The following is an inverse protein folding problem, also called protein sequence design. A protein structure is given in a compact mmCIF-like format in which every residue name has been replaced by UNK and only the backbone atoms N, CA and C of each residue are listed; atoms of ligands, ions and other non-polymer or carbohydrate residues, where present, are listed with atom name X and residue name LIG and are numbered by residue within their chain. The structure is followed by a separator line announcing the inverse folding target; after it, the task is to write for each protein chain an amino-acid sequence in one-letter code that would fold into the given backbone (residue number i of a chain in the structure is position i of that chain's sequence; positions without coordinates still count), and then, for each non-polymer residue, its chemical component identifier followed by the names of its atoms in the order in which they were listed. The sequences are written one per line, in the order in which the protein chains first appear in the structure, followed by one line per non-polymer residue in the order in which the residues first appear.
data_IF_452883121112
#
_entry.id   IF_452883121112
#
_cell.length_a   1.000
_cell.length_b   1.000
_cell.length_c   1.000
_cell.angle_alpha   90.00
_cell.angle_beta   90.00
_cell.angle_gamma   90.00
#
_symmetry.space_group_name_H-M   'P 1'
#
loop_
_entity.id
_entity.type
_entity.pdbx_description
1 polymer ?
#
# COMPACT_ATOMS: atom_id res chain seq x y z
N UNK A 1 4.51 0.11 13.97
CA UNK A 1 4.14 -0.93 12.78
C UNK A 1 3.65 -0.21 11.37
N UNK A 2 3.84 0.74 10.14
CA UNK A 2 3.65 1.18 9.03
C UNK A 2 2.94 -0.03 8.45
N UNK A 3 1.56 0.83 8.51
CA UNK A 3 1.03 -0.15 7.37
C UNK A 3 0.80 0.93 5.86
N UNK A 4 1.31 0.16 4.74
CA UNK A 4 1.51 0.97 3.76
C UNK A 4 0.39 0.62 2.84
N UNK A 5 -0.81 1.09 2.10
CA UNK A 5 -1.83 0.81 1.43
C UNK A 5 -1.73 0.71 0.05
N UNK A 6 -1.05 -0.32 -0.45
CA UNK A 6 -1.09 0.26 -1.98
C UNK A 6 -2.39 -0.29 -2.88
N UNK A 7 -2.90 0.90 -3.33
CA UNK A 7 -4.51 0.72 -3.95
C UNK A 7 -3.92 0.61 -5.60
N UNK A 8 -3.74 -0.47 -5.77
CA UNK A 8 -4.12 -0.71 -7.32
C UNK A 8 -3.85 -2.53 -7.86
N UNK A 9 -5.08 -2.95 -7.53
CA UNK A 9 -5.27 -4.46 -8.32
C UNK A 9 -3.99 -4.72 -9.69
N UNK A 10 -3.79 -3.88 -10.16
CA UNK A 10 -2.72 -4.31 -11.64
C UNK A 10 -1.35 -4.82 -11.15
N UNK A 11 -0.83 -4.53 -9.90
CA UNK A 11 0.47 -4.82 -9.84
C UNK A 11 0.48 -6.31 -8.90
N UNK A 12 -0.25 -6.47 -8.21
CA UNK A 12 -0.58 -7.69 -7.02
C UNK A 12 0.47 -8.70 -7.62
N UNK A 13 -0.05 -9.14 -8.90
CA UNK A 13 0.88 -10.21 -9.20
C UNK A 13 2.29 -10.22 -9.42
N UNK A 14 3.10 -9.29 -9.77
CA UNK A 14 4.48 -8.64 -9.43
C UNK A 14 4.85 -8.63 -8.32
N UNK A 15 4.12 -8.50 -7.31
CA UNK A 15 4.67 -8.85 -5.88
C UNK A 15 4.44 -9.80 -4.84
N UNK A 16 3.56 -10.73 -5.42
CA UNK A 16 3.37 -12.18 -5.44
C UNK A 16 4.41 -13.30 -5.79
N UNK A 17 5.42 -12.68 -7.02
CA UNK A 17 6.38 -13.71 -7.38
C UNK A 17 7.77 -12.95 -7.03
N UNK A 18 7.85 -12.09 -6.12
CA UNK A 18 9.20 -11.66 -5.72
C UNK A 18 9.31 -12.02 -4.55
N UNK A 19 8.86 -12.11 -3.26
CA UNK A 19 8.37 -12.27 -1.86
C UNK A 19 8.42 -13.58 -1.08
N UNK A 20 9.17 -14.96 -1.59
CA UNK A 20 9.51 -15.92 -0.33
C UNK A 20 9.83 -15.34 1.41
N UNK A 21 7.99 -15.06 1.85
CA UNK A 21 8.42 -15.66 3.34
C UNK A 21 8.57 -14.40 3.92
N UNK A 22 8.39 -13.41 3.97
CA UNK A 22 8.23 -12.05 4.58
C UNK A 22 7.15 -10.90 4.58
N UNK A 23 6.47 -11.14 3.72
CA UNK A 23 4.88 -10.48 3.14
C UNK A 23 3.95 -10.80 3.49
N UNK A 24 3.25 -10.50 4.56
CA UNK A 24 1.18 -11.10 4.56
C UNK A 24 0.85 -10.35 3.06
N UNK A 25 0.28 -10.82 2.41
CA UNK A 25 -0.61 -10.52 1.50
C UNK A 25 -2.12 -10.39 1.51
N UNK A 26 -2.84 -9.26 1.68
CA UNK A 26 -4.88 -9.83 1.99
C UNK A 26 -5.37 -8.98 0.97
N UNK A 27 -6.19 -9.62 0.76
CA UNK A 27 -7.74 -8.53 -0.28
C UNK A 27 -8.76 -7.92 0.58
N UNK A 28 -8.98 -7.20 0.72
CA UNK A 28 -10.31 -6.38 0.78
C UNK A 28 -10.95 -6.79 -0.19
N UNK A 29 -12.56 -7.13 0.73
CA UNK A 29 -13.42 -7.11 0.13
C UNK A 29 -14.91 -5.99 0.73
N UNK A 30 -15.70 -5.84 -0.68
CA UNK A 30 -16.67 -5.07 -0.73
C UNK A 30 -17.94 -5.49 0.41
N UNK A 31 -17.91 -5.01 0.92
CA UNK A 31 -19.41 -4.70 1.90
C UNK A 31 -20.90 -4.32 1.14
N UNK A 32 -20.78 -3.36 0.13
CA UNK A 32 -22.14 -3.13 -0.45
C UNK A 32 -21.93 -2.65 -1.74
N UNK A 33 -22.78 -2.88 -2.86
CA UNK A 33 -22.46 -3.06 -3.96
C UNK A 33 -22.81 -1.41 -4.36
N UNK A 34 -21.75 -0.76 -4.94
CA UNK A 34 -22.00 0.99 -5.40
C UNK A 34 -21.97 0.77 -7.32
N UNK A 35 -23.18 1.01 -7.08
CA UNK A 35 -23.49 1.16 -8.98
C UNK A 35 -22.52 2.15 -9.46
N UNK A 36 -22.35 3.41 -9.01
CA UNK A 36 -21.79 4.77 -9.65
C UNK A 36 -20.35 3.97 -10.26
N UNK A 37 -19.58 3.16 -9.71
CA UNK A 37 -18.25 2.55 -9.76
C UNK A 37 -18.11 1.45 -10.21
N UNK A 38 -19.41 0.21 -10.52
CA UNK A 38 -19.42 -0.61 -11.05
C UNK A 38 -19.49 -1.78 -10.47
N UNK A 39 -19.03 -1.85 -8.68
CA UNK A 39 -18.65 -2.78 -7.83
C UNK A 39 -19.95 -3.45 -7.86
N UNK A 40 -19.65 -4.89 -7.44
CA UNK A 40 -20.24 -5.76 -6.66
C UNK A 40 -19.88 -5.35 -4.96
N UNK A 41 -20.82 -6.71 -4.45
CA UNK A 41 -20.98 -7.10 -2.86
C UNK A 41 -20.25 -8.12 -3.40
N UNK A 42 -19.02 -8.04 -2.13
CA UNK A 42 -18.34 -9.06 -1.72
C UNK A 42 -17.21 -9.32 -3.20
N UNK A 43 -16.44 -8.59 -3.68
CA UNK A 43 -15.67 -8.66 -4.41
C UNK A 43 -14.75 -8.04 -4.14
N UNK A 44 -13.55 -8.83 -4.78
CA UNK A 44 -11.55 -8.20 -4.46
C UNK A 44 -11.77 -6.50 -5.30
N UNK A 45 -11.29 -5.64 -4.49
CA UNK A 45 -11.14 -4.48 -5.17
C UNK A 45 -9.86 -4.07 -4.68
N UNK A 46 -9.38 -4.21 -3.77
CA UNK A 46 -7.55 -4.06 -2.88
C UNK A 46 -7.04 -4.76 -2.93
N UNK A 47 -5.94 -4.86 -2.60
CA UNK A 47 -5.04 -5.48 -1.76
C UNK A 47 -4.36 -4.21 -0.86
N UNK A 48 -3.53 -5.24 0.27
CA UNK A 48 -2.59 -4.52 1.17
C UNK A 48 -1.52 -5.39 1.04
N UNK A 49 -0.49 -5.03 1.39
CA UNK A 49 0.87 -5.67 1.52
C UNK A 49 1.60 -5.35 3.29
N UNK A 50 1.32 -6.09 3.97
CA UNK A 50 2.04 -5.88 5.67
C UNK A 50 3.63 -6.59 5.36
N UNK A 51 4.56 -5.36 5.24
CA UNK A 51 6.03 -5.47 5.44
C UNK A 51 6.66 -5.40 6.65
N UNK A 52 7.44 -6.37 6.97
CA UNK A 52 8.23 -6.34 8.19
C UNK A 52 9.91 -6.50 8.28
N UNK A 53 10.43 -5.80 8.81
CA UNK A 53 11.90 -6.30 9.07
C UNK A 53 12.63 -5.00 7.75
N UNK A 54 13.91 -5.47 7.47
CA UNK A 54 14.60 -4.52 6.54
C UNK A 54 14.04 -3.84 5.60
N UNK A 55 13.26 -4.74 4.53
CA UNK A 55 12.43 -4.76 3.75
C UNK A 55 11.72 -3.18 3.64
N UNK A 56 10.99 -3.50 4.98
CA UNK A 56 10.22 -2.45 5.52
C UNK A 56 10.81 -0.63 5.90
N UNK A 57 11.72 -0.77 5.80
CA UNK A 57 13.27 0.19 6.19
C UNK A 57 13.18 1.11 5.08
N UNK A 58 13.72 -0.14 4.11
CA UNK A 58 14.17 0.58 2.23
C UNK A 58 12.82 0.83 1.76
N UNK A 59 11.66 0.30 2.22
CA UNK A 59 10.43 1.14 0.90
C UNK A 59 10.03 1.81 1.56
N UNK A 60 10.25 2.46 3.13
CA UNK A 60 10.04 3.52 3.82
C UNK A 60 11.27 5.09 3.33
N UNK A 61 12.27 4.65 3.23
CA UNK A 61 13.23 5.95 2.58
C UNK A 61 12.97 5.90 1.20
N UNK A 62 13.01 4.76 0.12
CA UNK A 62 12.26 5.21 -0.81
C UNK A 62 11.36 5.60 -0.69
N UNK A 63 10.00 5.53 -0.21
CA UNK A 63 8.63 6.35 -0.59
C UNK A 63 9.08 7.68 0.38
N UNK A 64 9.97 7.64 0.87
CA UNK A 64 9.92 9.42 2.03
C UNK A 64 10.88 10.51 0.54
N UNK A 65 11.72 9.62 -0.21
CA UNK A 65 12.56 10.40 -1.06
C UNK A 65 11.73 10.74 -1.99
N UNK A 66 10.37 10.19 -3.01
CA UNK A 66 9.52 10.43 -3.62
C UNK A 66 8.78 11.91 -3.03
N UNK A 67 8.47 11.91 -1.83
CA UNK A 67 7.56 13.08 -0.94
C UNK A 67 8.69 14.13 -0.28
N UNK A 68 10.17 14.15 -0.97
CA UNK A 68 10.69 14.67 -0.76
C UNK A 68 11.12 15.29 0.53
N UNK A 69 11.11 13.88 1.79
CA UNK A 69 10.63 13.86 2.94
C UNK A 69 10.28 15.02 3.59
N UNK A 70 9.06 16.06 2.97
CA UNK A 70 8.21 16.68 3.45
C UNK A 70 6.73 15.55 3.66
N UNK A 71 6.34 15.70 4.61
CA UNK A 71 4.82 15.10 5.17
C UNK A 71 3.82 16.14 6.14
N UNK A 72 2.76 16.16 5.49
CA UNK A 72 1.98 16.98 6.49
C UNK A 72 1.48 16.84 8.04
N UNK A 73 0.89 17.97 8.91
CA UNK A 73 0.90 17.39 10.03
C UNK A 73 0.12 16.64 9.88
N UNK A 74 -1.30 16.75 9.17
CA UNK A 74 -2.36 15.92 9.00
C UNK A 74 -1.74 13.99 8.67
N UNK A 75 -0.88 13.68 8.01
CA UNK A 75 -0.62 12.44 8.00
C UNK A 75 -0.12 11.41 8.95
N UNK A 76 0.17 12.24 10.87
CA UNK A 76 0.26 11.60 11.63
C UNK A 76 -1.03 11.64 12.33
N UNK A 77 -1.06 10.63 13.41
CA UNK A 77 -2.07 10.48 13.51
C UNK A 77 -1.80 10.26 15.49
N UNK A 78 -2.38 10.65 15.87
CA UNK A 78 -2.35 10.32 17.16
C UNK A 78 -1.56 9.15 18.28
N UNK A 79 -1.40 7.96 17.68
CA UNK A 79 -1.35 6.64 18.37
C UNK A 79 0.48 6.78 17.38
N UNK A 80 1.20 7.93 17.09
CA UNK A 80 2.73 7.56 16.49
C UNK A 80 2.83 7.54 15.34
N UNK A 81 1.47 6.79 14.57
CA UNK A 81 1.57 6.11 13.35
C UNK A 81 1.57 7.62 12.10
N UNK A 82 2.09 6.91 10.93
CA UNK A 82 1.80 8.52 9.99
C UNK A 82 1.65 7.04 8.80
N UNK A 83 1.23 7.75 7.38
CA UNK A 83 0.76 6.91 6.08
C UNK A 83 0.92 8.29 5.29
N UNK A 84 1.65 7.73 3.76
CA UNK A 84 1.38 9.04 2.65
C UNK A 84 0.67 7.63 1.27
N UNK A 85 0.73 8.79 0.59
CA UNK A 85 -0.19 8.31 -0.63
C UNK A 85 1.26 8.96 -2.05
N UNK A 86 1.35 8.01 -2.67
CA UNK A 86 1.85 8.06 -3.79
C UNK A 86 1.07 7.45 -5.54
N UNK A 87 1.11 8.46 -6.13
CA UNK A 87 0.43 8.64 -7.27
C UNK A 87 1.32 7.72 -8.01
N UNK A 88 2.48 7.49 -8.60
CA UNK A 88 3.25 6.77 -9.21
C UNK A 88 3.79 5.87 -8.32
N UNK A 89 4.09 4.73 -8.80
CA UNK A 89 4.61 3.80 -8.56
C UNK A 89 5.75 3.58 -9.32
N UNK A 90 6.29 4.20 -9.92
CA UNK A 90 7.70 3.96 -10.65
C UNK A 90 9.17 4.38 -10.18
N UNK A 91 8.54 5.08 -9.17
CA UNK A 91 9.67 6.10 -8.24
C UNK A 91 9.61 5.12 -7.27
N UNK A 92 9.31 3.73 -6.42
CA UNK A 92 9.36 2.80 -5.38
C UNK A 92 10.39 1.94 -6.17
N UNK A 93 10.63 1.74 -7.86
CA UNK A 93 12.02 1.09 -7.80
C UNK A 93 11.20 -0.27 -7.90
N UNK A 94 9.73 -0.62 -7.75
CA UNK A 94 9.20 -1.73 -7.63
C UNK A 94 8.81 -2.40 -9.15
N UNK A 95 9.65 -3.14 -9.83
CA UNK A 95 9.35 -3.04 -11.04
C UNK A 95 9.10 -4.70 -11.33
#
# INVERSE_FOLDING_TARGET
MVKMVYLLLDHVDLIRERDEGSMVLQFLFTQYTVRSFGIGRNEKIACYVTVRGDKAMQLMESGQKVKEYELLRRNFSDTDCFGFGIQEHIYLGIK
#
